data_IF_627741285606
#
_entry.id   IF_627741285606
#
_cell.length_a   1.000
_cell.length_b   1.000
_cell.length_c   1.000
_cell.angle_alpha   90.00
_cell.angle_beta   90.00
_cell.angle_gamma   90.00
#
_symmetry.space_group_name_H-M   'P 1'
#
loop_
_entity.id
_entity.type
_entity.pdbx_description
1 polymer ?
#
# COMPACT_ATOMS: atom_id res chain seq x y z
N UNK A 1 -26.10 30.77 -19.73
CA UNK A 1 -24.62 30.35 -19.78
C UNK A 1 -23.32 30.76 -18.95
N UNK A 2 -23.68 30.09 -17.31
CA UNK A 2 -22.78 29.71 -16.63
C UNK A 2 -21.25 29.39 -16.35
N UNK A 3 -20.87 29.70 -17.10
CA UNK A 3 -18.97 29.32 -17.19
C UNK A 3 -18.51 29.12 -15.84
N UNK A 4 -18.83 28.02 -15.11
CA UNK A 4 -18.03 27.67 -13.67
C UNK A 4 -16.44 27.57 -14.12
N UNK A 5 -15.69 29.09 -13.68
CA UNK A 5 -14.16 28.53 -13.69
C UNK A 5 -13.79 27.53 -12.26
N UNK A 6 -12.93 26.49 -13.26
CA UNK A 6 -12.21 25.38 -12.81
C UNK A 6 -11.00 26.40 -11.99
N UNK A 7 -10.72 26.82 -10.57
CA UNK A 7 -9.42 27.63 -10.10
C UNK A 7 -8.48 26.20 -9.59
N UNK A 8 -7.24 26.32 -9.99
CA UNK A 8 -6.45 25.43 -10.04
C UNK A 8 -6.33 25.83 -8.49
N UNK A 9 -6.01 24.65 -7.71
CA UNK A 9 -5.73 24.70 -5.89
C UNK A 9 -4.13 25.29 -5.85
N UNK A 10 -3.78 26.08 -5.70
CA UNK A 10 -2.22 26.82 -5.56
C UNK A 10 -1.64 25.87 -4.68
N UNK A 11 -0.71 25.79 -4.88
CA UNK A 11 0.49 24.66 -4.37
C UNK A 11 1.12 25.31 -3.06
N UNK A 12 0.25 26.25 -2.17
CA UNK A 12 0.69 26.51 -1.19
C UNK A 12 -0.11 25.88 0.53
N UNK A 13 -1.33 25.13 -0.19
CA UNK A 13 -1.82 24.82 1.54
C UNK A 13 -1.13 23.36 2.01
N UNK A 14 0.31 22.60 1.12
CA UNK A 14 0.53 21.40 1.09
C UNK A 14 1.14 20.99 2.68
N UNK A 15 1.83 22.28 3.49
CA UNK A 15 2.67 22.06 4.57
C UNK A 15 1.67 21.76 5.78
N UNK A 16 0.62 21.99 5.41
CA UNK A 16 -0.41 22.39 6.63
C UNK A 16 -1.34 21.16 7.07
N UNK A 17 -1.12 19.91 5.47
CA UNK A 17 -1.70 19.03 5.37
C UNK A 17 -1.47 17.81 6.17
N UNK A 18 0.32 17.74 6.59
CA UNK A 18 0.55 16.66 6.73
C UNK A 18 0.68 16.15 8.14
N UNK A 19 0.61 17.14 9.12
CA UNK A 19 0.46 17.16 10.44
C UNK A 19 -0.71 16.24 10.87
N UNK A 20 -2.19 16.16 10.45
CA UNK A 20 -3.35 15.47 10.37
C UNK A 20 -3.55 14.09 9.72
N UNK A 21 -2.45 13.82 9.26
CA UNK A 21 -3.20 12.72 7.88
C UNK A 21 -3.04 11.37 9.40
N UNK A 22 -3.97 10.65 9.03
CA UNK A 22 -3.88 9.12 9.49
C UNK A 22 -2.99 8.23 9.30
N UNK A 23 -2.30 7.65 10.38
CA UNK A 23 -0.79 7.00 10.24
C UNK A 23 -0.52 6.23 9.37
N UNK A 24 -1.79 5.41 8.56
CA UNK A 24 -1.78 4.47 7.77
C UNK A 24 -2.90 5.01 6.18
N UNK A 25 -2.62 4.74 5.35
CA UNK A 25 -3.13 4.72 4.16
C UNK A 25 -3.34 3.29 3.03
N UNK A 26 -4.63 3.15 2.55
CA UNK A 26 -4.88 2.13 1.81
C UNK A 26 -5.51 2.83 0.60
N UNK A 27 -4.42 2.49 -0.60
CA UNK A 27 -4.48 2.69 -1.90
C UNK A 27 -5.65 2.59 -2.94
N UNK A 28 -5.95 1.28 -2.53
CA UNK A 28 -7.02 0.53 -3.25
C UNK A 28 -7.88 -0.08 -2.62
N UNK A 29 -8.84 0.76 -1.58
CA UNK A 29 -9.42 0.04 -0.47
C UNK A 29 -10.66 -1.14 -1.01
N UNK A 30 -11.27 -0.53 -1.92
CA UNK A 30 -12.20 -1.54 -2.49
C UNK A 30 -13.53 -1.66 -1.84
N UNK A 31 -13.74 -2.26 -1.66
CA UNK A 31 -15.18 -2.66 -0.40
C UNK A 31 -14.68 -3.12 0.75
N UNK A 32 -13.51 -2.97 1.22
CA UNK A 32 -13.17 -3.08 2.03
C UNK A 32 -12.98 -4.18 3.26
N UNK A 33 -13.17 -5.35 2.31
CA UNK A 33 -13.59 -6.62 2.63
C UNK A 33 -12.68 -7.34 3.67
N UNK A 34 -11.23 -7.07 3.99
CA UNK A 34 -10.34 -7.63 5.07
C UNK A 34 -10.32 -6.55 5.95
N UNK A 35 -11.06 -5.14 6.28
CA UNK A 35 -11.13 -4.77 7.52
C UNK A 35 -11.90 -5.35 8.67
N UNK A 36 -11.42 -5.25 9.61
CA UNK A 36 -12.10 -5.59 11.19
C UNK A 36 -13.30 -4.26 11.72
N UNK A 37 -12.68 -3.47 11.77
CA UNK A 37 -13.82 -2.12 11.28
C UNK A 37 -13.58 -1.34 9.78
N UNK A 38 -14.54 -1.38 9.53
CA UNK A 38 -14.79 -0.75 7.89
C UNK A 38 -14.54 1.32 8.25
N UNK A 39 -14.67 1.52 9.57
CA UNK A 39 -14.45 2.77 10.08
C UNK A 39 -13.75 3.62 10.67
N UNK A 40 -12.68 2.48 10.78
CA UNK A 40 -11.09 2.93 11.09
C UNK A 40 -10.70 3.97 10.57
N UNK A 41 -10.80 4.84 11.88
CA UNK A 41 -10.14 6.76 11.60
C UNK A 41 -8.36 6.37 11.14
N UNK A 42 -7.70 5.43 11.92
CA UNK A 42 -6.48 5.38 11.53
C UNK A 42 -6.14 5.33 10.37
N UNK A 43 -6.78 4.87 9.56
CA UNK A 43 -6.53 4.64 7.82
C UNK A 43 -7.57 5.11 7.09
N UNK A 44 -6.79 5.95 5.92
CA UNK A 44 -6.68 6.49 5.41
C UNK A 44 -7.53 6.03 4.21
N UNK A 45 -8.70 6.20 3.19
CA UNK A 45 -8.85 4.81 2.03
C UNK A 45 -9.16 5.43 1.02
N UNK A 46 -8.55 4.94 0.30
CA UNK A 46 -8.42 5.77 -1.12
C UNK A 46 -8.83 4.81 -2.35
N UNK A 47 -9.94 5.16 -3.39
CA UNK A 47 -9.74 4.42 -4.36
C UNK A 47 -10.06 5.05 -5.88
N UNK A 48 -9.42 4.25 -7.00
CA UNK A 48 -9.58 5.63 -8.11
C UNK A 48 -11.30 5.40 -8.34
N UNK A 49 -12.11 4.44 -8.23
CA UNK A 49 -13.52 3.79 -8.60
C UNK A 49 -14.26 4.01 -7.49
N UNK A 50 -14.70 5.37 -6.96
CA UNK A 50 -16.10 5.28 -5.87
C UNK A 50 -17.28 4.37 -6.76
N UNK A 51 -18.39 3.47 -6.09
CA UNK A 51 -18.85 2.80 -7.17
C UNK A 51 -20.38 2.06 -5.74
N UNK A 52 -21.14 2.00 -6.35
CA UNK A 52 -22.56 1.02 -5.63
C UNK A 52 -22.95 0.48 -6.42
N UNK A 53 -22.65 -0.85 -6.32
CA UNK A 53 -23.40 -1.94 -7.10
C UNK A 53 -24.26 -2.65 -6.42
N UNK A 54 -25.61 -3.46 -6.71
CA UNK A 54 -26.15 -5.11 -6.59
C UNK A 54 -25.69 -5.99 -7.20
N UNK A 55 -24.72 -7.17 -6.53
CA UNK A 55 -23.74 -8.00 -7.41
C UNK A 55 -25.35 -8.74 -7.88
N UNK A 56 -24.61 -10.17 -8.22
CA UNK A 56 -25.40 -10.82 -9.12
C UNK A 56 -26.13 -11.82 -7.95
N UNK A 57 -25.37 -12.11 -6.68
CA UNK A 57 -25.99 -13.11 -5.27
C UNK A 57 -26.51 -11.98 -4.56
N UNK A 58 -26.90 -10.76 -5.01
CA UNK A 58 -27.68 -9.80 -4.42
C UNK A 58 -27.08 -9.15 -3.36
N UNK A 59 -25.57 -9.20 -3.19
CA UNK A 59 -24.96 -8.17 -1.79
C UNK A 59 -24.61 -7.23 -2.49
N UNK A 60 -24.57 -5.96 -1.77
CA UNK A 60 -24.00 -5.11 -2.16
C UNK A 60 -22.76 -4.42 -2.05
N UNK A 61 -22.25 -4.26 -3.06
CA UNK A 61 -20.54 -3.73 -3.07
C UNK A 61 -20.40 -2.30 -3.16
N UNK A 62 -19.93 -1.67 -1.69
CA UNK A 62 -19.93 -0.31 -1.76
C UNK A 62 -18.46 0.38 -1.43
N UNK A 63 -17.54 0.95 -2.74
CA UNK A 63 -16.69 1.20 -2.27
C UNK A 63 -16.71 2.97 -2.47
N UNK A 64 -17.00 3.82 -1.04
CA UNK A 64 -17.05 4.89 -0.55
C UNK A 64 -15.99 5.19 -0.07
N UNK A 65 -14.62 5.48 -1.10
CA UNK A 65 -12.85 5.72 -0.68
C UNK A 65 -13.06 7.30 0.23
N UNK A 66 -12.75 7.64 1.07
CA UNK A 66 -12.35 8.87 2.00
C UNK A 66 -11.82 9.74 0.56
N UNK A 67 -10.65 9.67 -0.36
CA UNK A 67 -10.20 10.53 -1.17
C UNK A 67 -10.13 9.65 -2.12
N UNK A 68 -10.65 9.87 -3.58
CA UNK A 68 -10.38 9.66 -4.64
C UNK A 68 -9.56 10.31 -5.65
N UNK A 69 -8.68 8.81 -5.72
CA UNK A 69 -6.92 8.91 -5.83
C UNK A 69 -6.63 7.83 -6.76
N UNK A 70 -5.95 7.51 -7.84
CA UNK A 70 -5.40 6.72 -8.55
C UNK A 70 -3.75 6.10 -7.69
N UNK A 71 -3.55 4.97 -7.35
CA UNK A 71 -2.42 4.54 -6.60
C UNK A 71 -1.81 4.44 -8.02
N UNK A 72 -1.33 4.95 -8.80
CA UNK A 72 -0.30 5.49 -9.85
C UNK A 72 0.20 6.47 -9.54
N UNK A 73 -0.70 7.33 -9.18
CA UNK A 73 -0.38 8.84 -8.60
C UNK A 73 -0.99 9.22 -7.41
N UNK A 74 -0.48 9.22 -6.05
CA UNK A 74 -0.73 9.81 -5.08
C UNK A 74 -0.22 11.00 -4.65
N UNK A 75 -2.13 11.81 -4.24
CA UNK A 75 -1.53 12.87 -3.75
C UNK A 75 -1.37 13.08 -2.73
N UNK A 76 -0.38 12.83 -2.24
CA UNK A 76 0.62 13.11 -0.62
C UNK A 76 1.78 13.20 -0.99
N UNK A 77 2.59 14.20 -0.28
CA UNK A 77 4.10 14.28 -0.17
C UNK A 77 4.87 12.89 0.12
N UNK A 78 6.37 13.30 0.12
CA UNK A 78 6.96 12.08 0.48
C UNK A 78 6.76 11.62 2.08
N UNK A 79 6.73 10.24 2.58
CA UNK A 79 7.22 10.24 3.72
C UNK A 79 5.94 10.31 5.13
N UNK A 80 4.42 10.52 4.03
CA UNK A 80 3.56 10.84 4.87
C UNK A 80 3.36 9.51 5.51
N UNK A 81 3.18 8.59 5.41
CA UNK A 81 2.57 7.45 5.89
C UNK A 81 3.79 6.49 6.88
N UNK A 82 3.40 5.95 7.76
CA UNK A 82 3.73 4.79 8.57
C UNK A 82 3.34 3.31 8.02
N UNK A 83 2.28 3.42 7.73
CA UNK A 83 1.62 1.70 6.98
C UNK A 83 0.83 2.31 5.86
N UNK A 84 1.28 1.61 4.45
CA UNK A 84 0.66 1.80 3.36
C UNK A 84 0.08 -0.05 3.51
N UNK A 85 -1.07 0.12 2.63
CA UNK A 85 -2.03 -1.17 2.06
C UNK A 85 -2.04 -1.10 0.48
N UNK A 86 -1.67 -2.37 -0.01
CA UNK A 86 -1.65 -1.89 -1.60
C UNK A 86 -2.46 -3.38 -2.37
N UNK A 87 -3.41 -3.37 -2.41
CA UNK A 87 -4.80 -4.47 -2.81
C UNK A 87 -5.17 -4.21 -3.82
N UNK A 88 -4.40 -3.89 -4.87
CA UNK A 88 -4.83 -3.54 -6.69
C UNK A 88 -5.63 -4.74 -7.26
N UNK A 89 -6.10 -3.95 -8.06
CA UNK A 89 -6.94 -5.40 -9.08
C UNK A 89 -5.85 -6.48 -9.37
N UNK A 90 -6.11 -7.59 -9.80
CA UNK A 90 -5.21 -8.89 -9.91
C UNK A 90 -5.85 -9.10 -11.16
N UNK A 91 -6.83 -8.87 -12.05
CA UNK A 91 -7.52 -9.37 -13.29
C UNK A 91 -6.82 -8.48 -14.45
N UNK A 92 -6.57 -9.42 -15.48
CA UNK A 92 -6.01 -8.74 -16.42
C UNK A 92 -6.73 -8.75 -17.30
N UNK A 93 -7.61 -9.86 -17.24
CA UNK A 93 -9.01 -10.41 -18.38
C UNK A 93 -10.10 -10.58 -17.79
N UNK A 94 -11.05 -10.79 -18.46
CA UNK A 94 -12.54 -11.34 -18.06
C UNK A 94 -13.43 -9.84 -18.07
N UNK A 95 -14.56 -9.90 -17.63
CA UNK A 95 -15.74 -9.07 -17.59
C UNK A 95 -16.65 -9.80 -17.00
N UNK A 96 -17.78 -9.03 -16.52
CA UNK A 96 -18.89 -8.45 -15.29
C UNK A 96 -18.10 -8.89 -13.77
N UNK A 97 -19.15 -9.48 -13.42
CA UNK A 97 -19.44 -9.36 -11.31
C UNK A 97 -18.04 -8.92 -11.04
N UNK A 98 -17.01 -10.03 -11.50
CA UNK A 98 -15.55 -9.97 -10.70
C UNK A 98 -15.15 -8.94 -11.12
N UNK A 99 -14.89 -8.37 -12.23
CA UNK A 99 -14.27 -7.03 -12.90
C UNK A 99 -14.90 -5.99 -11.61
N UNK A 100 -15.94 -6.24 -11.54
CA UNK A 100 -17.10 -5.13 -11.12
C UNK A 100 -16.80 -4.89 -9.33
N UNK A 101 -16.19 -6.00 -8.77
CA UNK A 101 -16.46 -6.49 -7.30
C UNK A 101 -14.84 -5.79 -7.28
N UNK A 102 -13.39 -6.43 -8.15
CA UNK A 102 -12.35 -6.11 -8.03
C UNK A 102 -11.63 -5.33 -8.98
N UNK A 103 -12.01 -4.87 -9.65
CA UNK A 103 -11.32 -4.20 -10.67
C UNK A 103 -10.92 -5.01 -11.63
N UNK A 104 -9.90 -4.48 -12.78
CA UNK A 104 -9.24 -4.85 -13.24
C UNK A 104 -7.81 -3.78 -13.69
N UNK A 105 -6.49 -4.76 -14.41
CA UNK A 105 -5.52 -3.86 -14.77
C UNK A 105 -5.82 -4.07 -16.31
N UNK A 106 -5.19 -3.37 -17.09
CA UNK A 106 -4.88 -3.23 -18.04
C UNK A 106 -4.04 -4.41 -18.61
N UNK A 107 -4.10 -5.26 -19.39
CA UNK A 107 -3.78 -6.55 -20.05
C UNK A 107 -2.04 -5.80 -20.37
N UNK A 108 -2.10 -4.77 -21.47
CA UNK A 108 -1.17 -4.51 -22.41
C UNK A 108 -0.34 -3.64 -21.28
N UNK A 109 -0.67 -2.76 -19.75
CA UNK A 109 -0.22 -2.25 -18.92
C UNK A 109 0.28 -2.51 -17.99
N UNK A 110 -0.57 -3.36 -17.37
CA UNK A 110 -0.55 -3.88 -15.98
C UNK A 110 1.20 -3.82 -15.43
N UNK A 111 1.80 -4.31 -15.88
CA UNK A 111 3.54 -3.88 -15.62
C UNK A 111 4.12 -2.42 -15.11
N UNK A 112 3.55 -1.81 -16.05
CA UNK A 112 4.18 -0.48 -15.45
C UNK A 112 2.78 0.20 -14.40
N UNK A 113 1.61 -0.03 -14.54
CA UNK A 113 0.76 0.34 -13.37
C UNK A 113 1.43 -0.16 -12.10
N UNK A 114 1.64 -1.66 -12.03
CA UNK A 114 1.64 -1.76 -10.96
C UNK A 114 3.11 -1.25 -10.32
N UNK A 115 3.99 -1.33 -11.46
CA UNK A 115 5.67 -0.40 -10.86
C UNK A 115 5.38 0.77 -10.62
N UNK A 116 4.53 1.83 -11.22
CA UNK A 116 3.98 3.02 -10.37
C UNK A 116 3.45 2.94 -9.14
N UNK A 117 2.37 1.45 -8.75
CA UNK A 117 1.70 1.87 -7.32
C UNK A 117 2.78 1.34 -6.74
N UNK A 118 3.85 0.21 -6.98
CA UNK A 118 4.66 0.06 -5.69
C UNK A 118 5.85 1.37 -5.13
N UNK A 119 6.20 2.11 -6.54
CA UNK A 119 6.55 3.20 -6.48
C UNK A 119 6.41 4.22 -5.63
N UNK A 120 5.29 4.25 -5.47
CA UNK A 120 4.50 5.53 -5.43
C UNK A 120 3.86 5.30 -3.46
N UNK A 121 3.50 4.19 -3.39
CA UNK A 121 3.69 3.42 -1.87
C UNK A 121 4.92 3.36 -1.04
N UNK A 122 5.96 3.33 -2.24
CA UNK A 122 7.42 3.37 -1.43
C UNK A 122 7.54 4.99 -1.08
N UNK A 123 7.14 5.97 -1.93
CA UNK A 123 7.09 7.22 -1.90
C UNK A 123 6.65 7.82 -0.34
N UNK A 124 5.46 7.59 -0.73
CA UNK A 124 4.42 8.42 0.77
C UNK A 124 4.85 7.54 2.23
N UNK A 125 6.03 6.19 1.66
CA UNK A 125 6.01 5.54 3.34
C UNK A 125 6.98 6.77 4.03
N UNK A 126 6.88 6.77 5.44
CA UNK A 126 8.11 7.06 6.36
C UNK A 126 9.32 5.92 6.55
N UNK A 127 10.50 6.20 6.79
CA UNK A 127 11.40 5.67 7.08
C UNK A 127 10.97 4.88 8.14
N UNK A 128 11.62 3.84 8.27
CA UNK A 128 11.33 2.50 8.88
C UNK A 128 9.37 2.08 8.48
N UNK A 129 8.88 2.47 7.34
CA UNK A 129 7.43 2.45 7.37
C UNK A 129 7.16 0.91 6.66
N UNK A 130 6.04 0.46 6.47
CA UNK A 130 5.23 -0.96 6.46
C UNK A 130 4.57 -0.49 5.24
N UNK A 131 5.58 -1.30 4.18
CA UNK A 131 4.04 -1.41 3.33
C UNK A 131 3.77 -3.06 3.41
N UNK A 132 2.14 -3.13 3.26
CA UNK A 132 1.27 -4.65 3.76
C UNK A 132 0.65 -4.66 1.93
N UNK A 133 1.35 -5.15 1.11
CA UNK A 133 0.66 -5.51 -0.43
C UNK A 133 0.11 -6.91 -0.11
N UNK A 134 -0.84 -7.13 -0.75
CA UNK A 134 -1.84 -8.46 -0.76
C UNK A 134 -2.29 -8.54 -2.63
N UNK A 135 -1.89 -9.74 -2.77
CA UNK A 135 -1.95 -9.93 -4.01
C UNK A 135 -2.71 -11.39 -4.09
N UNK A 136 -3.65 -11.50 -5.35
CA UNK A 136 -4.45 -13.01 -5.30
C UNK A 136 -3.91 -13.45 -6.99
N UNK A 137 -3.32 -14.51 -6.84
CA UNK A 137 -2.15 -15.35 -7.98
C UNK A 137 -3.21 -15.91 -8.41
N UNK A 138 -3.86 -15.30 -9.59
CA UNK A 138 -5.02 -16.30 -10.46
C UNK A 138 -4.46 -16.12 -11.76
N UNK A 139 -4.02 -15.04 -12.59
CA UNK A 139 -3.41 -14.80 -14.02
C UNK A 139 -2.10 -14.42 -14.45
N UNK A 140 -1.90 -13.76 -12.96
CA UNK A 140 -0.37 -12.94 -12.71
C UNK A 140 0.34 -13.50 -12.06
N UNK A 141 1.65 -14.66 -12.32
CA UNK A 141 1.98 -14.88 -11.38
C UNK A 141 2.83 -13.99 -10.22
N UNK A 142 2.49 -14.43 -8.60
CA UNK A 142 3.49 -13.77 -7.85
C UNK A 142 4.69 -13.00 -7.75
N UNK A 143 5.23 -14.14 -8.30
CA UNK A 143 6.69 -13.81 -8.72
C UNK A 143 7.42 -12.90 -9.57
N UNK A 144 6.55 -12.13 -10.87
CA UNK A 144 6.51 -11.80 -11.75
C UNK A 144 6.04 -10.11 -11.32
N UNK A 145 5.26 -10.39 -10.23
CA UNK A 145 4.72 -8.65 -9.78
C UNK A 145 5.31 -8.54 -8.78
N UNK A 146 6.08 -9.52 -7.91
CA UNK A 146 7.50 -9.00 -7.42
C UNK A 146 8.57 -8.50 -8.00
N UNK A 147 8.79 -8.62 -9.23
CA UNK A 147 9.99 -8.41 -10.14
C UNK A 147 9.74 -7.25 -10.06
N UNK A 148 8.61 -6.25 -10.06
CA UNK A 148 8.13 -4.68 -10.44
C UNK A 148 8.48 -3.88 -9.08
N UNK A 149 8.44 -4.26 -8.18
CA UNK A 149 9.06 -3.84 -6.76
C UNK A 149 9.90 -3.52 -6.58
N UNK A 150 10.58 -2.06 -6.17
CA UNK A 150 11.89 -2.00 -6.02
C UNK A 150 12.71 -2.38 -4.69
N UNK A 151 11.81 -2.79 -3.45
CA UNK A 151 12.02 -2.68 -2.12
C UNK A 151 12.17 -4.61 -2.47
N UNK A 152 12.77 -5.24 -1.80
CA UNK A 152 12.79 -6.53 -1.15
C UNK A 152 11.40 -6.65 0.22
N UNK A 153 10.65 -8.22 -0.04
CA UNK A 153 10.02 -8.54 0.89
C UNK A 153 10.92 -8.80 2.12
N UNK A 154 10.03 -9.08 2.93
CA UNK A 154 11.08 -9.09 4.56
C UNK A 154 10.15 -10.61 5.11
N UNK A 155 8.87 -10.52 5.03
CA UNK A 155 8.21 -11.76 5.50
C UNK A 155 7.12 -11.74 4.22
N UNK A 156 6.55 -12.87 4.10
CA UNK A 156 5.17 -13.34 3.57
C UNK A 156 4.58 -14.36 3.98
N UNK A 157 2.90 -15.12 3.68
CA UNK A 157 2.77 -16.12 4.10
C UNK A 157 2.95 -16.83 2.66
N UNK A 158 4.10 -17.94 3.09
CA UNK A 158 3.70 -18.98 1.90
C UNK A 158 2.42 -20.11 2.02
N UNK A 159 1.98 -20.00 1.42
CA UNK A 159 0.83 -21.38 1.38
C UNK A 159 0.57 -21.90 0.17
N UNK A 160 0.73 -23.43 0.56
CA UNK A 160 0.71 -24.40 -0.13
C UNK A 160 -0.82 -24.53 -1.04
N UNK A 161 -1.02 -24.57 -2.19
CA UNK A 161 -1.80 -25.08 -2.94
C UNK A 161 -3.27 -24.52 -2.78
N UNK A 162 -3.54 -24.32 -1.30
CA UNK A 162 -5.20 -24.23 -0.87
C UNK A 162 -5.59 -22.72 -1.35
N UNK A 163 -4.87 -21.67 -0.76
CA UNK A 163 -5.20 -20.38 -1.09
C UNK A 163 -3.87 -19.48 -2.09
N UNK A 164 -4.76 -18.69 -3.12
CA UNK A 164 -4.00 -18.34 -3.91
C UNK A 164 -4.13 -16.79 -3.35
N UNK A 165 -4.05 -16.36 -2.29
CA UNK A 165 -3.78 -15.24 -2.26
C UNK A 165 -3.04 -15.19 -1.27
N UNK A 166 -1.84 -14.35 -1.32
CA UNK A 166 -0.91 -13.40 -0.50
C UNK A 166 -0.87 -12.23 0.04
N UNK A 167 0.01 -12.61 1.37
CA UNK A 167 0.33 -11.02 1.93
C UNK A 167 1.35 -11.09 2.39
N UNK A 168 1.87 -9.84 1.77
CA UNK A 168 3.52 -9.41 1.86
C UNK A 168 3.73 -8.51 2.19
N UNK A 169 4.80 -8.40 3.04
CA UNK A 169 5.42 -7.46 3.67
C UNK A 169 6.88 -6.85 3.39
N UNK A 170 6.88 -5.45 3.00
CA UNK A 170 8.04 -4.51 2.89
C UNK A 170 8.24 -3.86 3.64
N UNK A 171 9.84 -3.71 4.80
CA UNK A 171 9.95 -2.45 5.46
C UNK A 171 11.21 -1.77 4.85
N UNK A 172 10.54 -0.09 4.81
CA UNK A 172 11.54 1.05 4.18
C UNK A 172 12.91 0.76 5.67
N UNK A 173 13.59 1.11 4.79
CA UNK A 173 15.24 1.44 5.50
C UNK A 173 15.06 2.57 6.41
N UNK A 174 15.57 2.57 7.52
CA UNK A 174 15.46 3.65 8.25
C UNK A 174 16.69 4.90 8.05
N UNK A 175 16.22 6.11 7.61
CA UNK A 175 16.70 7.16 7.26
C UNK A 175 18.78 6.97 7.57
N UNK A 176 19.72 7.18 7.01
CA UNK A 176 21.28 7.44 7.13
C UNK A 176 21.40 8.11 8.40
N UNK A 177 21.12 7.31 9.73
CA UNK A 177 21.50 8.32 10.63
C UNK A 177 23.09 8.50 9.99
N UNK A 178 23.29 10.12 10.16
CA UNK A 178 25.20 10.62 10.24
C UNK A 178 25.58 9.84 11.56
N UNK A 179 26.18 9.20 11.16
CA UNK A 179 27.40 8.00 12.29
C UNK A 179 27.57 8.93 13.49
N UNK A 180 26.69 9.53 14.40
CA UNK A 180 26.87 9.69 15.31
C UNK A 180 27.93 8.31 16.35
N UNK A 181 29.11 9.10 16.20
CA UNK A 181 30.28 7.91 16.88
C UNK A 181 29.91 7.45 18.01
N UNK A 182 29.42 5.70 17.78
CA UNK A 182 28.54 5.26 19.10
C UNK A 182 30.15 5.71 20.49
N UNK A 183 29.86 6.06 21.49
CA UNK A 183 30.70 6.44 22.51
C UNK A 183 31.29 5.07 22.67
N UNK A 184 32.80 4.45 22.23
CA UNK A 184 33.57 3.42 22.71
C UNK A 184 33.44 3.58 24.07
N UNK A 185 31.98 1.88 24.44
CA UNK A 185 31.53 2.52 25.76
C UNK A 185 31.50 0.57 25.84
N UNK A 186 32.67 -0.26 26.15
CA UNK A 186 32.57 -1.57 27.24
C UNK A 186 31.99 -2.68 26.20
N UNK A 187 32.46 -2.88 25.34
CA UNK A 187 32.07 -4.85 25.31
C UNK A 187 32.60 -5.62 26.60
N UNK A 188 31.59 -5.60 27.35
CA UNK A 188 32.29 -7.04 28.17
C UNK A 188 32.66 -8.33 27.41
N UNK A 189 33.71 -8.44 27.32
CA UNK A 189 34.13 -9.65 26.88
C UNK A 189 33.54 -10.73 27.44
N UNK A 190 32.81 -11.66 27.10
CA UNK A 190 32.29 -12.74 28.14
C UNK A 190 33.48 -13.85 27.62
N UNK A 191 34.62 -13.42 27.51
CA UNK A 191 35.63 -14.41 27.62
C UNK A 191 35.98 -14.70 29.36
N UNK A 192 35.89 -13.98 30.21
CA UNK A 192 35.84 -13.82 31.66
C UNK A 192 35.59 -14.94 32.58
N UNK A 193 34.24 -15.61 32.60
CA UNK A 193 33.63 -16.14 33.10
C UNK A 193 33.63 -17.98 33.16
N UNK A 194 34.73 -18.04 32.58
CA UNK A 194 35.27 -19.45 32.33
C UNK A 194 36.35 -19.85 33.43
N UNK A 195 36.76 -19.13 34.58
CA UNK A 195 38.16 -19.86 34.63
C UNK A 195 37.96 -19.73 36.81
N UNK A 196 36.57 -19.76 36.85
CA UNK A 196 35.94 -19.99 38.41
C UNK A 196 35.16 -20.76 38.66
N UNK A 197 35.50 -22.23 38.42
CA UNK A 197 35.17 -23.46 39.36
C UNK A 197 36.53 -24.91 39.38
#
# INVERSE_FOLDING_TARGET
>A
MTMTCIVPIAVHGWCEMTDNLPPALDVACGGRSFYFDKQDDRVLKCDAHPRHLTLCDGRTLDVSPDIVADFRELPYPDKSFNLVIFDPPHLDVGSGWQVDKYGKLSHDSWHEDLNKGFRECLRVLKPCGVLVFKWYEYHIPLKDVLALCPAKPIIGNRRPKASKTHWILFMMEPEPQEQAALPAGNYIDNQTLALAT
#
